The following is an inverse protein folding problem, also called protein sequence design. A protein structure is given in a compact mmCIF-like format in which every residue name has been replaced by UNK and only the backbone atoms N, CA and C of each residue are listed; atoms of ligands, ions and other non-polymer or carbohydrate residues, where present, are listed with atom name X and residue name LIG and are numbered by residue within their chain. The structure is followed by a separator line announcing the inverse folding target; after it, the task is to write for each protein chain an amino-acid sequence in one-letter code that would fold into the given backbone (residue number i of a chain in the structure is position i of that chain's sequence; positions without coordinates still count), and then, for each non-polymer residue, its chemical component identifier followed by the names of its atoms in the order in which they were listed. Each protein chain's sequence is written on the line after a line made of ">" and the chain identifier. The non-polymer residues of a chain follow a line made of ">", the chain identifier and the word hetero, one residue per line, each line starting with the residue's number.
data_IF_948791720196
#
_entry.id   IF_948791720196
#
_cell.length_a   1.000
_cell.length_b   1.000
_cell.length_c   1.000
_cell.angle_alpha   90.00
_cell.angle_beta   90.00
_cell.angle_gamma   90.00
#
_symmetry.space_group_name_H-M   'P 1'
#
loop_
_entity.id
_entity.type
_entity.pdbx_description
1 polymer ?
#
# COMPACT_ATOMS: atom_id res chain seq x y z
N UNK A 1 -12.98 -9.20 7.24
CA UNK A 1 -12.94 -7.74 7.15
C UNK A 1 -12.69 -7.69 5.97
N UNK A 2 -12.02 -6.11 5.60
CA UNK A 2 -11.64 -5.78 4.12
C UNK A 2 -10.39 -6.82 3.55
N UNK A 3 -11.05 -6.85 2.40
CA UNK A 3 -10.36 -7.92 1.57
C UNK A 3 -9.42 -7.01 0.18
N UNK A 4 -8.01 -7.57 -0.17
CA UNK A 4 -7.88 -7.10 -1.10
C UNK A 4 -7.36 -8.08 -2.28
N UNK A 5 -7.51 -7.92 -3.80
CA UNK A 5 -6.91 -8.88 -4.54
C UNK A 5 -5.94 -8.18 -4.93
N UNK A 6 -4.92 -9.04 -5.03
CA UNK A 6 -3.36 -8.75 -5.61
C UNK A 6 -2.28 -9.71 -6.41
N UNK A 7 -1.97 -9.32 -7.51
CA UNK A 7 -1.25 -10.49 -7.99
C UNK A 7 0.51 -10.52 -7.40
N UNK A 8 0.65 -12.02 -7.04
CA UNK A 8 2.08 -12.72 -6.59
C UNK A 8 2.93 -11.55 -7.46
N UNK A 9 2.69 -11.85 -8.89
CA UNK A 9 3.73 -10.92 -9.71
C UNK A 9 4.13 -9.34 -9.48
N UNK A 10 2.83 -8.91 -9.32
CA UNK A 10 3.30 -7.35 -8.40
C UNK A 10 3.86 -7.42 -7.53
N UNK A 11 4.05 -8.29 -6.40
CA UNK A 11 4.13 -8.19 -4.85
C UNK A 11 5.94 -8.67 -5.24
N UNK A 12 6.01 -9.95 -5.97
CA UNK A 12 7.54 -10.15 -6.37
C UNK A 12 8.26 -8.63 -6.32
N UNK A 13 7.89 -8.14 -7.64
CA UNK A 13 8.30 -6.77 -8.26
C UNK A 13 8.77 -5.90 -7.46
N UNK A 14 7.67 -5.52 -6.30
CA UNK A 14 8.11 -5.03 -5.24
C UNK A 14 9.22 -5.09 -3.66
N UNK A 15 8.57 -5.99 -4.13
CA UNK A 15 9.51 -7.07 -2.51
C UNK A 15 10.66 -7.07 -2.96
N UNK A 16 10.85 -7.64 -3.87
CA UNK A 16 12.42 -8.33 -4.59
C UNK A 16 12.30 -9.81 -4.64
N UNK A 17 13.65 -10.36 -4.47
CA UNK A 17 13.98 -11.61 -4.77
C UNK A 17 13.33 -12.91 -3.70
N UNK A 18 11.80 -12.86 -3.75
CA UNK A 18 11.24 -13.92 -3.42
C UNK A 18 10.41 -14.61 -4.20
N UNK A 19 10.08 -15.60 -3.92
CA UNK A 19 9.03 -16.86 -4.58
C UNK A 19 8.17 -16.54 -4.22
N UNK A 20 6.80 -16.67 -5.18
CA UNK A 20 5.36 -16.62 -5.00
C UNK A 20 5.31 -17.77 -3.11
N UNK A 21 5.84 -19.21 -3.40
CA UNK A 21 5.78 -19.54 -1.65
C UNK A 21 6.10 -18.88 -0.42
N UNK A 22 7.29 -18.19 -0.79
CA UNK A 22 7.78 -17.60 0.48
C UNK A 22 6.78 -16.87 0.82
N UNK A 23 6.10 -15.96 -0.10
CA UNK A 23 5.29 -14.79 0.10
C UNK A 23 3.92 -15.31 0.81
N UNK A 24 3.36 -16.27 0.09
CA UNK A 24 2.50 -16.94 0.66
C UNK A 24 2.04 -17.50 2.34
N UNK A 25 3.85 -18.41 1.85
CA UNK A 25 3.74 -18.79 3.78
C UNK A 25 4.25 -17.47 4.61
N UNK A 26 4.40 -16.32 4.63
CA UNK A 26 5.39 -14.93 5.22
C UNK A 26 3.77 -14.51 5.42
N UNK A 27 2.98 -13.92 4.50
CA UNK A 27 1.37 -13.47 4.68
C UNK A 27 1.42 -13.06 5.86
N UNK A 28 0.86 -14.52 6.69
CA UNK A 28 0.25 -14.75 7.85
C UNK A 28 0.78 -14.26 9.09
N UNK A 29 1.64 -14.12 9.19
CA UNK A 29 3.27 -13.40 10.03
C UNK A 29 3.10 -11.63 10.13
N UNK A 30 2.50 -11.09 8.74
CA UNK A 30 1.79 -9.99 8.91
C UNK A 30 0.40 -9.41 9.11
N UNK A 31 -0.23 -11.23 10.24
CA UNK A 31 -1.70 -10.91 10.04
C UNK A 31 -2.50 -10.44 8.86
N UNK A 32 -2.18 -11.01 8.08
CA UNK A 32 -2.82 -10.98 6.96
C UNK A 32 -3.25 -12.70 6.31
N UNK A 33 -4.80 -12.40 6.39
CA UNK A 33 -5.53 -14.10 6.37
C UNK A 33 -5.61 -14.21 4.77
N UNK A 34 -5.26 -15.29 4.44
CA UNK A 34 -5.58 -15.51 3.07
C UNK A 34 -6.68 -16.35 2.53
N UNK A 35 -7.89 -15.63 1.63
CA UNK A 35 -9.04 -16.20 1.71
C UNK A 35 -9.41 -17.03 0.18
N UNK A 36 -8.41 -16.59 -0.49
CA UNK A 36 -7.72 -17.75 -1.65
C UNK A 36 -7.10 -17.22 -2.66
N UNK A 37 -6.51 -18.25 -3.27
CA UNK A 37 -5.82 -18.04 -4.39
C UNK A 37 -5.68 -18.58 -5.73
N UNK A 38 -5.50 -18.21 -6.23
CA UNK A 38 -5.92 -18.53 -7.75
C UNK A 38 -4.59 -18.47 -8.73
N UNK A 39 -3.95 -19.38 -9.43
CA UNK A 39 -2.88 -19.33 -10.54
C UNK A 39 -1.54 -18.21 -9.83
N UNK A 40 -1.68 -16.95 -10.36
CA UNK A 40 -1.07 -15.75 -10.10
C UNK A 40 -2.09 -14.54 -8.86
N UNK A 41 -3.04 -14.86 -8.96
CA UNK A 41 -3.76 -13.88 -8.01
C UNK A 41 -4.06 -14.37 -6.56
N UNK A 42 -4.46 -13.95 -5.32
CA UNK A 42 -4.05 -13.57 -3.85
C UNK A 42 -5.03 -12.64 -3.48
N UNK A 43 -6.29 -13.19 -3.08
CA UNK A 43 -6.80 -12.48 -1.98
C UNK A 43 -6.65 -12.53 -0.39
N UNK A 44 -6.33 -11.69 -0.24
CA UNK A 44 -5.66 -11.46 1.36
C UNK A 44 -6.57 -10.21 1.80
N UNK A 45 -7.48 -10.78 3.40
CA UNK A 45 -7.97 -10.28 4.35
C UNK A 45 -7.09 -9.45 5.34
N UNK A 46 -6.87 -8.22 5.85
CA UNK A 46 -6.26 -7.47 6.09
C UNK A 46 -7.00 -6.83 7.80
N UNK A 47 -6.20 -6.51 8.86
CA UNK A 47 -7.22 -5.72 9.60
C UNK A 47 -7.24 -4.58 8.87
N UNK A 48 -9.00 -3.36 9.95
CA UNK A 48 -8.79 -2.01 9.00
C UNK A 48 -8.77 -1.06 10.23
N UNK A 49 -7.47 -1.73 11.23
CA UNK A 49 -6.93 -0.32 11.75
C UNK A 49 -5.09 -0.70 10.79
N UNK A 50 -5.33 -1.45 10.18
CA UNK A 50 -4.25 -1.26 9.06
C UNK A 50 -4.51 -1.10 7.40
N UNK A 51 -4.85 -0.12 7.45
CA UNK A 51 -5.30 0.49 5.94
C UNK A 51 -4.02 0.74 5.10
N UNK A 52 -2.67 0.49 5.39
CA UNK A 52 -1.98 0.73 4.73
C UNK A 52 -1.97 -1.00 4.07
N UNK A 53 -2.22 -1.79 4.57
CA UNK A 53 -2.13 -3.65 3.76
C UNK A 53 -3.26 -2.98 2.85
N UNK A 54 -4.41 -2.09 3.03
CA UNK A 54 -4.96 -2.55 1.63
C UNK A 54 -4.59 -2.18 0.21
N UNK A 55 -3.44 -2.07 -0.17
CA UNK A 55 -2.13 -1.86 -1.46
C UNK A 55 -1.17 -2.70 -1.52
N UNK A 56 -0.71 -3.38 -2.70
CA UNK A 56 0.36 -4.29 -2.72
C UNK A 56 1.54 -3.56 -2.49
N UNK A 57 1.64 -2.28 -2.21
CA UNK A 57 2.48 -1.38 -1.94
C UNK A 57 2.58 -1.87 -0.58
N UNK A 58 1.56 -1.35 0.15
CA UNK A 58 2.05 -1.46 1.58
C UNK A 58 2.48 -2.84 2.37
N UNK A 59 1.76 -4.05 1.74
CA UNK A 59 1.95 -5.64 1.90
C UNK A 59 3.52 -5.42 1.80
N UNK A 60 3.95 -4.96 0.22
CA UNK A 60 5.32 -5.54 0.09
C UNK A 60 6.05 -4.77 1.33
N UNK A 61 6.32 -3.74 1.87
CA UNK A 61 6.85 -2.96 2.26
C UNK A 61 7.11 -3.91 3.79
N UNK A 62 6.04 -4.08 4.50
CA UNK A 62 5.41 -4.84 5.75
C UNK A 62 6.59 -6.18 5.18
N UNK A 63 6.40 -6.96 3.99
CA UNK A 63 7.19 -7.98 3.55
C UNK A 63 8.48 -7.83 3.56
N UNK A 64 8.94 -6.45 3.09
CA UNK A 64 10.27 -6.04 2.95
C UNK A 64 11.15 -6.34 4.51
N UNK A 65 10.64 -5.82 5.46
CA UNK A 65 10.91 -5.37 6.71
C UNK A 65 11.11 -7.03 7.50
N UNK A 66 9.20 -7.39 7.38
CA UNK A 66 9.76 -9.31 8.15
C UNK A 66 10.77 -10.23 7.51
N UNK A 67 11.39 -10.00 5.76
CA UNK A 67 12.16 -10.78 5.26
C UNK A 67 13.45 -10.25 5.69
N UNK A 68 13.85 -8.92 6.21
CA UNK A 68 14.88 -8.83 6.49
C UNK A 68 15.45 -7.81 5.42
N UNK A 69 14.97 -7.32 4.40
CA UNK A 69 15.69 -6.95 2.78
C UNK A 69 15.40 -5.30 2.99
N UNK A 70 14.85 -4.50 3.33
CA UNK A 70 14.63 -3.40 3.71
C UNK A 70 14.19 -2.75 5.09
N UNK A 71 14.69 -2.62 6.12
CA UNK A 71 13.92 -2.70 7.72
C UNK A 71 14.50 -0.77 7.48
N UNK A 72 13.47 -0.44 8.88
CA UNK A 72 13.78 1.04 9.46
C UNK A 72 12.51 1.71 8.10
N UNK A 73 12.19 3.06 8.74
CA UNK A 73 11.20 3.71 8.73
C UNK A 73 11.44 4.18 6.84
N UNK A 74 10.61 4.15 6.12
CA UNK A 74 10.38 4.65 4.79
C UNK A 74 10.96 6.73 4.24
N UNK A 75 11.52 6.68 4.22
CA UNK A 75 12.09 8.22 3.87
C UNK A 75 11.52 8.42 2.86
N UNK A 76 10.42 9.14 3.04
CA UNK A 76 9.98 9.82 1.48
C UNK A 76 10.17 11.34 1.19
N UNK A 77 11.13 12.08 0.44
CA UNK A 77 11.75 13.35 -0.23
C UNK A 77 10.39 14.13 -0.74
N UNK A 78 9.70 14.71 0.07
CA UNK A 78 8.82 16.07 0.09
C UNK A 78 9.07 17.19 -0.39
N UNK A 79 9.03 17.68 -1.60
CA UNK A 79 9.06 19.00 -1.94
C UNK A 79 7.79 20.25 -1.41
N UNK A 80 8.52 21.15 -0.82
CA UNK A 80 7.15 22.06 -0.68
C UNK A 80 7.22 23.12 -1.91
N UNK A 81 5.89 22.93 -1.95
CA UNK A 81 5.41 23.94 -3.61
C UNK A 81 4.24 24.99 -3.10
N UNK A 82 4.25 26.17 -3.59
CA UNK A 82 3.12 27.37 -3.76
C UNK A 82 2.62 26.84 -4.86
N UNK A 83 2.66 26.23 -5.72
CA UNK A 83 2.16 26.19 -7.30
C UNK A 83 0.86 25.92 -7.40
N UNK A 84 0.03 25.01 -6.11
CA UNK A 84 -0.47 24.18 -6.00
C UNK A 84 -1.41 24.71 -4.72
N UNK A 85 -2.55 25.62 -4.67
CA UNK A 85 -3.06 25.90 -3.69
C UNK A 85 -4.33 25.43 -3.59
N UNK A 86 -4.57 24.72 -2.13
CA UNK A 86 -6.11 24.14 -1.99
C UNK A 86 -6.41 25.33 -0.81
N UNK A 87 -7.63 25.50 -0.87
CA UNK A 87 -8.74 25.96 0.05
C UNK A 87 -9.69 25.94 0.65
N UNK A 88 -10.13 25.99 1.66
CA UNK A 88 -11.62 25.53 2.38
C UNK A 88 -12.19 26.67 2.95
N UNK A 89 -13.31 26.62 2.06
CA UNK A 89 -14.05 28.06 2.50
C UNK A 89 -14.79 27.56 4.08
N UNK A 90 -15.17 28.80 4.44
CA UNK A 90 -16.19 28.55 6.12
C UNK A 90 -17.17 27.74 6.02
N UNK A 91 -17.77 27.76 4.82
CA UNK A 91 -19.54 27.03 4.47
C UNK A 91 -19.14 25.49 4.40
N UNK A 92 -18.22 24.96 4.81
CA UNK A 92 -17.96 23.63 4.53
C UNK A 92 -17.78 23.17 6.28
N UNK A 93 -17.65 23.98 6.92
CA UNK A 93 -16.89 23.61 8.58
C UNK A 93 -17.78 22.84 9.47
N UNK A 94 -19.05 22.78 8.90
CA UNK A 94 -19.81 21.85 9.95
C UNK A 94 -20.01 20.58 8.94
N UNK A 95 -19.73 20.48 7.77
CA UNK A 95 -19.95 19.13 7.14
C UNK A 95 -18.82 18.07 6.85
N UNK A 96 -17.30 18.80 6.30
CA UNK A 96 -16.25 18.41 6.20
C UNK A 96 -14.82 19.62 6.16
N UNK A 97 -14.36 19.72 7.14
CA UNK A 97 -13.93 20.62 7.32
C UNK A 97 -12.44 20.68 6.60
N UNK A 98 -12.00 19.59 6.12
CA UNK A 98 -10.26 19.24 6.33
C UNK A 98 -10.25 18.76 5.18
N UNK A 99 -9.52 19.31 4.02
CA UNK A 99 -8.49 19.19 2.75
C UNK A 99 -7.48 18.94 2.81
N UNK A 100 -7.06 18.33 2.78
CA UNK A 100 -4.80 17.56 2.23
C UNK A 100 -4.55 17.15 0.72
N UNK A 101 -3.56 17.84 0.59
CA UNK A 101 -3.63 17.08 -1.34
C UNK A 101 -1.74 17.14 -1.28
N UNK A 102 -1.50 16.19 -2.24
CA UNK A 102 -0.27 15.81 -2.69
C UNK A 102 -0.38 16.09 -4.13
N UNK A 103 0.97 16.39 -4.45
CA UNK A 103 1.05 16.24 -6.08
C UNK A 103 2.32 14.95 -6.50
N UNK A 104 1.59 14.17 -7.12
CA UNK A 104 2.95 12.97 -7.62
C UNK A 104 3.09 13.25 -8.68
N UNK A 105 4.37 13.43 -9.27
CA UNK A 105 5.01 13.83 -10.41
C UNK A 105 5.74 12.80 -10.76
N UNK A 106 5.68 12.64 -12.25
CA UNK A 106 6.95 11.70 -13.13
C UNK A 106 6.58 9.96 -12.52
N UNK A 107 5.17 9.63 -12.46
CA UNK A 107 4.99 8.49 -12.01
C UNK A 107 4.54 7.72 -14.06
N UNK A 108 4.82 6.84 -13.92
CA UNK A 108 4.02 5.96 -14.82
C UNK A 108 3.26 4.98 -14.56
N UNK A 109 2.37 5.58 -15.25
CA UNK A 109 0.86 5.02 -14.91
C UNK A 109 0.67 3.78 -15.91
N UNK A 110 0.49 2.37 -15.65
CA UNK A 110 0.02 1.51 -16.18
C UNK A 110 -1.49 0.97 -15.81
N UNK A 111 -1.96 0.07 -16.54
CA UNK A 111 -3.48 -0.31 -16.85
C UNK A 111 -3.58 -1.29 -15.98
N UNK A 112 -2.73 -1.41 -15.39
CA UNK A 112 -2.96 -2.62 -14.20
C UNK A 112 -3.05 -2.00 -12.26
#
# INVERSE_FOLDING_TARGET
>A
MPVVELSYSSLQKLIGKSSKKQIADSLPFLGLDIESEENDLVRIEYSPNRPDYSTDFGIALGMQGLLGIKTGAIKLKIKKSKQYSISVKPDVAKVRPFVTGIVAKNGKIDDK
#
